data_IF_859177331179
#
_entry.id   IF_859177331179
#
_cell.length_a   1.000
_cell.length_b   1.000
_cell.length_c   1.000
_cell.angle_alpha   90.00
_cell.angle_beta   90.00
_cell.angle_gamma   90.00
#
_symmetry.space_group_name_H-M   'P 1'
#
loop_
_entity.id
_entity.type
_entity.pdbx_description
1 polymer ?
#
# COMPACT_ATOMS: atom_id res chain seq x y z
N UNK A 1 -11.53 29.39 45.86
CA UNK A 1 -12.97 28.87 45.08
C UNK A 1 -12.34 28.66 43.67
N UNK A 2 -12.04 27.56 43.00
CA UNK A 2 -12.57 27.87 41.42
C UNK A 2 -11.62 28.57 40.33
N UNK A 3 -10.79 28.71 39.72
CA UNK A 3 -10.54 27.16 38.83
C UNK A 3 -9.24 27.13 37.87
N UNK A 4 -8.29 26.22 38.24
CA UNK A 4 -7.38 26.34 37.12
C UNK A 4 -7.86 25.54 36.12
N UNK A 5 -8.38 26.09 35.07
CA UNK A 5 -8.44 25.83 33.73
C UNK A 5 -7.21 24.59 32.94
N UNK A 6 -7.09 23.39 32.85
CA UNK A 6 -6.47 22.75 31.78
C UNK A 6 -6.65 23.44 30.96
N UNK A 7 -5.58 23.77 29.78
CA UNK A 7 -5.86 23.30 28.47
C UNK A 7 -5.47 22.04 28.10
N UNK A 8 -5.92 20.90 27.85
CA UNK A 8 -5.67 19.69 27.48
C UNK A 8 -4.83 19.89 25.97
N UNK A 9 -3.64 19.59 25.59
CA UNK A 9 -2.94 19.36 24.59
C UNK A 9 -3.87 17.99 24.00
N UNK A 10 -5.10 17.77 23.09
CA UNK A 10 -5.32 16.78 22.51
C UNK A 10 -4.65 16.71 21.77
N UNK A 11 -4.01 15.68 21.75
CA UNK A 11 -3.25 15.06 21.28
C UNK A 11 -3.95 14.65 19.79
N UNK A 12 -4.22 14.57 18.75
CA UNK A 12 -4.06 14.12 17.85
C UNK A 12 -3.25 12.99 17.09
N UNK A 13 -3.60 11.77 17.74
CA UNK A 13 -3.20 10.57 17.11
C UNK A 13 -3.82 10.28 15.93
N UNK A 14 -4.06 10.24 14.51
CA UNK A 14 -4.36 9.73 13.28
C UNK A 14 -4.04 8.07 13.75
N UNK A 15 -5.72 7.70 14.24
CA UNK A 15 -5.97 6.13 14.10
C UNK A 15 -6.06 5.99 12.61
N UNK A 16 -4.82 6.01 11.99
CA UNK A 16 -4.55 4.97 10.67
C UNK A 16 -4.80 3.80 10.67
N UNK A 17 -6.39 2.78 11.08
CA UNK A 17 -6.66 1.19 10.83
C UNK A 17 -6.40 1.31 9.34
N UNK A 18 -5.30 1.43 8.90
CA UNK A 18 -5.52 1.08 7.36
C UNK A 18 -5.49 -0.41 7.30
N UNK A 19 -6.59 -1.15 6.88
CA UNK A 19 -6.53 -2.91 7.35
C UNK A 19 -6.03 -2.91 6.09
N UNK A 20 -4.86 -2.66 5.52
CA UNK A 20 -4.05 -2.96 4.27
C UNK A 20 -3.23 -4.39 4.56
N UNK A 21 -3.44 -5.36 5.01
CA UNK A 21 -3.23 -6.65 4.84
C UNK A 21 -3.56 -7.11 3.76
N UNK A 22 -4.36 -6.86 3.08
CA UNK A 22 -4.98 -7.58 1.77
C UNK A 22 -2.85 -7.91 1.05
N UNK A 23 -3.51 -9.13 0.17
CA UNK A 23 -2.50 -9.40 -0.81
C UNK A 23 -1.97 -8.97 -1.73
N UNK A 24 -1.28 -8.74 -2.27
CA UNK A 24 -1.15 -8.19 -3.52
C UNK A 24 0.18 -8.36 -4.54
N UNK A 25 0.23 -7.98 -5.68
CA UNK A 25 1.16 -8.62 -6.27
C UNK A 25 2.19 -6.97 -7.14
N UNK A 26 3.53 -7.43 -6.93
CA UNK A 26 4.31 -6.13 -7.71
C UNK A 26 5.26 -6.90 -8.51
N UNK A 27 5.96 -6.24 -9.17
CA UNK A 27 7.25 -6.81 -10.39
C UNK A 27 8.17 -6.21 -9.34
N UNK A 28 9.18 -6.93 -9.38
CA UNK A 28 10.92 -6.57 -8.62
C UNK A 28 11.47 -5.99 -9.86
N UNK A 29 11.45 -5.90 -11.17
CA UNK A 29 11.77 -4.45 -11.77
C UNK A 29 12.02 -3.15 -11.58
N UNK A 30 13.18 -2.59 -11.50
CA UNK A 30 13.75 -1.07 -10.87
C UNK A 30 12.69 -0.31 -11.50
N UNK A 31 11.52 -0.81 -13.02
CA UNK A 31 10.91 0.28 -13.57
C UNK A 31 9.20 -0.06 -12.97
N UNK A 32 9.55 -0.88 -11.97
CA UNK A 32 8.00 -1.18 -11.68
C UNK A 32 7.42 -0.13 -10.85
N UNK A 33 6.40 0.35 -11.33
CA UNK A 33 5.56 1.54 -10.03
C UNK A 33 4.15 1.06 -9.97
N UNK A 34 3.79 -0.27 -9.70
CA UNK A 34 2.28 0.05 -9.65
C UNK A 34 2.31 -1.42 -8.90
N UNK A 35 1.14 -1.56 -8.09
CA UNK A 35 0.73 -2.80 -7.48
C UNK A 35 -0.30 -3.53 -8.32
N UNK A 36 -0.48 -4.61 -7.89
CA UNK A 36 -2.00 -5.66 -8.83
C UNK A 36 -2.56 -6.11 -7.87
N UNK A 37 -3.76 -6.82 -8.26
CA UNK A 37 -4.68 -6.79 -7.70
C UNK A 37 -4.74 -8.96 -7.69
N UNK A 38 -4.27 -9.02 -8.88
CA UNK A 38 -4.16 -10.60 -9.53
C UNK A 38 -2.42 -10.64 -9.90
N UNK A 39 -1.81 -11.88 -9.93
CA UNK A 39 -0.90 -12.50 -10.26
C UNK A 39 -0.91 -12.85 -12.34
N UNK A 40 -1.79 -12.89 -12.44
CA UNK A 40 -2.24 -13.08 -14.12
C UNK A 40 -2.68 -11.52 -14.51
N UNK A 41 -2.49 -10.63 -13.78
CA UNK A 41 -2.61 -9.58 -15.03
C UNK A 41 -1.31 -8.80 -15.87
N UNK A 42 -2.44 -8.33 -17.20
CA UNK A 42 -1.72 -8.69 -18.06
C UNK A 42 -0.52 -7.63 -18.29
N UNK A 43 -0.23 -6.37 -17.67
CA UNK A 43 0.42 -5.79 -17.83
C UNK A 43 1.86 -5.86 -16.36
N UNK A 44 0.83 -6.66 -15.37
CA UNK A 44 2.48 -7.81 -14.46
C UNK A 44 2.82 -8.94 -14.89
N UNK A 45 2.30 -8.83 -16.05
CA UNK A 45 2.92 -10.33 -17.13
C UNK A 45 3.55 -10.24 -18.32
N UNK A 46 3.83 -8.89 -18.33
CA UNK A 46 5.17 -8.11 -19.20
C UNK A 46 6.19 -8.43 -18.81
N UNK A 47 6.57 -8.17 -17.58
CA UNK A 47 7.59 -8.82 -16.63
C UNK A 47 7.86 -10.34 -16.63
N UNK A 48 8.47 -10.76 -18.49
CA UNK A 48 8.59 -12.59 -18.52
C UNK A 48 9.51 -13.32 -18.00
N UNK A 49 10.34 -12.46 -16.89
CA UNK A 49 11.28 -13.00 -16.31
C UNK A 49 10.94 -13.50 -14.68
N UNK A 50 11.08 -14.87 -14.93
CA UNK A 50 10.46 -15.94 -13.50
C UNK A 50 11.19 -15.24 -12.25
N UNK A 51 10.50 -15.54 -11.96
CA UNK A 51 11.02 -15.12 -9.85
C UNK A 51 10.84 -13.66 -9.86
N UNK A 52 10.19 -12.87 -11.16
CA UNK A 52 10.10 -11.39 -10.79
C UNK A 52 8.95 -10.99 -10.23
N UNK A 53 8.19 -11.62 -10.15
CA UNK A 53 6.96 -11.06 -9.58
C UNK A 53 6.62 -11.14 -8.30
N UNK A 54 6.41 -10.67 -6.58
CA UNK A 54 6.33 -10.88 -5.60
C UNK A 54 4.71 -11.03 -4.96
N UNK A 55 4.60 -11.51 -4.01
CA UNK A 55 3.09 -11.18 -3.11
C UNK A 55 4.10 -10.14 -2.04
N UNK A 56 3.19 -8.90 -1.21
CA UNK A 56 3.46 -8.15 -0.43
C UNK A 56 1.75 -7.68 0.38
N UNK A 57 1.95 -7.25 1.42
CA UNK A 57 0.97 -6.52 1.84
C UNK A 57 0.45 -5.47 0.89
N UNK A 58 -0.55 -4.79 0.84
CA UNK A 58 -1.27 -3.61 0.24
C UNK A 58 -0.59 -2.82 1.29
N UNK A 59 -0.09 -2.39 2.65
CA UNK A 59 0.79 -1.32 2.87
C UNK A 59 1.92 -1.39 2.80
N UNK A 60 2.97 -2.52 2.61
CA UNK A 60 4.42 -2.67 2.25
C UNK A 60 4.20 -2.36 0.69
N UNK A 61 3.41 -2.00 -0.20
CA UNK A 61 3.15 -1.77 -1.62
C UNK A 61 2.72 -0.33 -1.34
N UNK A 62 1.84 0.21 -0.70
CA UNK A 62 1.72 1.89 -0.72
C UNK A 62 3.38 2.58 0.23
N UNK A 63 3.64 1.52 1.20
CA UNK A 63 5.07 2.15 1.66
C UNK A 63 6.04 2.80 0.69
N UNK A 64 6.08 1.12 -0.39
CA UNK A 64 7.18 1.61 -1.64
C UNK A 64 6.71 2.47 -2.20
N UNK A 65 5.99 3.42 -2.20
CA UNK A 65 5.43 4.15 -3.11
C UNK A 65 4.88 3.90 -4.19
N UNK A 66 4.44 2.50 -4.12
CA UNK A 66 3.47 2.29 -5.83
C UNK A 66 2.21 2.26 -5.62
N UNK A 67 1.61 2.31 -6.53
CA UNK A 67 0.56 2.61 -7.27
C UNK A 67 -0.67 1.79 -7.58
N UNK A 68 -1.55 1.68 -7.27
CA UNK A 68 -2.92 0.54 -8.07
C UNK A 68 -2.62 0.63 -9.11
N UNK A 69 -2.56 -0.53 -10.00
CA UNK A 69 -2.72 -1.30 -11.32
C UNK A 69 -4.09 -0.49 -12.03
N UNK A 70 -3.78 0.49 -12.95
CA UNK A 70 -5.50 1.16 -13.81
C UNK A 70 -6.12 -0.28 -14.53
N UNK A 71 -5.12 -1.36 -14.87
CA UNK A 71 -6.06 -2.48 -15.06
C UNK A 71 -6.50 -3.45 -14.27
N UNK A 72 -5.88 -3.66 -13.22
CA UNK A 72 -6.64 -4.08 -11.96
C UNK A 72 -7.88 -3.63 -11.08
N UNK A 73 -7.82 -1.90 -11.35
CA UNK A 73 -8.73 -1.08 -9.53
C UNK A 73 -9.46 -0.86 -10.96
N UNK A 74 -9.31 -0.64 -11.93
CA UNK A 74 -10.18 0.09 -13.35
C UNK A 74 -11.41 -0.77 -13.55
#
# INVERSE_FOLDING_TARGET
MKTVLLAALLYLTPNVSSNDNNTVYISKGSSAYAYHMKKSCRTLKRCNEEGHVMAITLAKAKEMGRKPCKVCYN
#
